data_IF_625573089233
#
_entry.id   IF_625573089233
#
_cell.length_a   1.000
_cell.length_b   1.000
_cell.length_c   1.000
_cell.angle_alpha   90.00
_cell.angle_beta   90.00
_cell.angle_gamma   90.00
#
_symmetry.space_group_name_H-M   'P 1'
#
loop_
_entity.id
_entity.type
_entity.pdbx_description
1 polymer ?
#
# COMPACT_ATOMS: atom_id res chain seq x y z
N UNK A 1 -21.40 8.08 18.76
CA UNK A 1 -21.80 8.93 17.81
C UNK A 1 -21.43 7.74 16.57
N UNK A 2 -22.19 7.37 15.96
CA UNK A 2 -22.15 6.08 14.94
C UNK A 2 -21.19 6.84 13.83
N UNK A 3 -20.03 6.54 13.68
CA UNK A 3 -18.90 6.22 12.93
C UNK A 3 -20.06 6.53 11.10
N UNK A 4 -19.83 7.42 10.48
CA UNK A 4 -20.45 7.37 9.31
C UNK A 4 -20.07 6.29 8.24
N UNK A 5 -20.47 5.26 8.25
CA UNK A 5 -20.26 4.25 7.38
C UNK A 5 -20.45 4.50 5.69
N UNK A 6 -19.60 4.68 5.47
CA UNK A 6 -19.06 5.16 4.59
C UNK A 6 -18.86 3.88 3.88
N UNK A 7 -19.07 3.73 2.46
CA UNK A 7 -19.15 2.99 1.39
C UNK A 7 -17.88 3.32 0.44
N UNK A 8 -17.20 1.95 -0.21
CA UNK A 8 -16.74 2.03 -1.34
C UNK A 8 -17.66 1.82 -2.39
N UNK A 9 -17.86 2.90 -3.06
CA UNK A 9 -18.20 2.81 -4.40
C UNK A 9 -17.68 2.46 -5.66
N UNK A 10 -15.74 3.08 -5.68
CA UNK A 10 -15.59 2.43 -6.78
C UNK A 10 -13.60 2.31 -6.07
N UNK A 11 -13.39 0.93 -6.49
CA UNK A 11 -12.39 0.36 -5.86
C UNK A 11 -10.85 0.33 -7.68
N UNK A 12 -9.86 1.05 -7.34
CA UNK A 12 -8.68 0.92 -8.47
C UNK A 12 -7.48 0.03 -7.63
N UNK A 13 -7.25 -1.12 -8.25
CA UNK A 13 -5.76 -1.26 -8.16
C UNK A 13 -4.59 -1.51 -8.95
N UNK A 14 -3.58 -0.83 -8.89
CA UNK A 14 -2.65 -0.46 -10.06
C UNK A 14 -1.46 -1.20 -9.32
N UNK A 15 -0.35 -1.96 -9.60
CA UNK A 15 1.00 -2.39 -9.30
C UNK A 15 1.63 -1.48 -9.50
N UNK A 16 2.54 -1.38 -8.41
CA UNK A 16 3.93 -0.44 -8.74
C UNK A 16 5.15 -1.20 -9.21
N UNK A 17 5.64 -1.54 -10.37
CA UNK A 17 6.97 -1.60 -10.86
C UNK A 17 7.73 -1.30 -10.44
N UNK A 18 7.92 0.04 -9.74
CA UNK A 18 9.16 0.67 -9.03
C UNK A 18 9.06 0.37 -7.83
N UNK A 19 8.56 -0.64 -6.83
CA UNK A 19 8.71 -1.02 -5.86
C UNK A 19 9.61 -1.81 -5.38
N UNK A 20 10.35 -1.79 -4.57
CA UNK A 20 12.18 -2.33 -4.35
C UNK A 20 12.36 -2.80 -2.99
N UNK A 21 11.10 -2.80 -2.54
CA UNK A 21 11.32 -3.10 -0.92
C UNK A 21 11.50 -4.61 -1.02
N UNK A 22 11.38 -5.31 0.49
CA UNK A 22 11.92 -6.74 0.75
C UNK A 22 11.00 -7.13 1.64
N UNK A 23 10.53 -8.28 1.60
CA UNK A 23 9.63 -9.05 2.87
C UNK A 23 10.65 -9.24 4.18
N UNK A 24 9.26 -8.19 4.81
CA UNK A 24 10.20 -7.91 6.17
C UNK A 24 9.92 -9.48 6.98
N UNK A 25 9.11 -10.88 6.22
CA UNK A 25 9.53 -11.86 7.14
C UNK A 25 10.35 -12.81 6.30
N UNK A 26 10.70 -13.05 5.02
CA UNK A 26 11.59 -13.67 4.79
C UNK A 26 12.97 -13.04 3.74
N UNK A 27 12.96 -11.91 3.83
CA UNK A 27 14.05 -11.19 3.25
C UNK A 27 14.18 -11.48 1.44
N UNK A 28 12.90 -11.58 1.10
CA UNK A 28 13.19 -12.17 -0.89
C UNK A 28 12.84 -10.54 -0.88
N UNK A 29 12.62 -10.09 -2.16
CA UNK A 29 12.09 -9.34 -3.44
C UNK A 29 10.14 -9.03 -2.79
N UNK A 30 9.89 -7.98 -2.49
CA UNK A 30 8.42 -8.36 -2.25
C UNK A 30 7.84 -6.91 -3.54
N UNK A 31 6.86 -7.27 -3.87
CA UNK A 31 6.12 -6.34 -5.40
C UNK A 31 5.07 -5.89 -4.02
N UNK A 32 4.83 -4.28 -5.15
CA UNK A 32 3.96 -4.09 -4.07
C UNK A 32 2.67 -3.17 -4.95
N UNK A 33 1.16 -3.30 -4.81
CA UNK A 33 0.13 -2.66 -5.32
C UNK A 33 -0.13 -1.10 -4.78
N UNK A 34 -1.05 -0.12 -5.09
CA UNK A 34 -1.91 0.90 -4.75
C UNK A 34 -3.40 0.54 -5.06
N UNK A 35 -3.96 0.66 -3.71
CA UNK A 35 -5.40 0.33 -3.69
C UNK A 35 -5.81 2.03 -3.26
N UNK A 36 -6.41 2.17 -4.55
CA UNK A 36 -7.25 3.67 -4.37
C UNK A 36 -8.82 3.46 -4.33
N UNK A 37 -9.41 3.67 -3.15
CA UNK A 37 -10.42 3.97 -2.34
C UNK A 37 -11.51 4.66 -2.95
N UNK A 38 -12.15 5.10 -3.55
CA UNK A 38 -13.34 6.13 -4.02
C UNK A 38 -14.73 5.97 -2.53
N UNK A 39 -15.00 6.67 -1.66
CA UNK A 39 -16.44 6.64 -1.04
C UNK A 39 -17.73 7.13 -1.82
N UNK A 40 -18.80 6.36 -1.22
CA UNK A 40 -20.08 7.59 -1.68
C UNK A 40 -19.50 9.07 -1.09
N UNK A 41 -19.25 9.68 -0.05
CA UNK A 41 -18.85 10.87 0.45
C UNK A 41 -17.61 11.82 -0.46
N UNK A 42 -17.32 11.07 -1.63
CA UNK A 42 -16.31 11.62 -2.74
C UNK A 42 -14.61 11.88 -2.32
N UNK A 43 -14.86 10.85 -0.61
CA UNK A 43 -13.17 10.76 0.09
C UNK A 43 -12.55 9.81 -0.79
N UNK A 44 -11.39 10.08 -0.97
CA UNK A 44 -10.39 9.29 -1.57
C UNK A 44 -9.60 8.66 -0.80
N UNK A 45 -9.17 7.54 -0.46
CA UNK A 45 -8.36 6.78 0.36
C UNK A 45 -7.55 5.91 -0.30
N UNK A 46 -5.82 6.12 -0.37
CA UNK A 46 -4.61 5.53 -1.08
C UNK A 46 -4.11 4.51 0.02
N UNK A 47 -4.43 3.08 -0.19
CA UNK A 47 -3.54 2.28 0.82
C UNK A 47 -1.98 1.45 -0.21
N UNK A 48 -1.16 1.58 0.22
CA UNK A 48 -0.09 0.27 -1.01
C UNK A 48 0.21 -0.40 -0.14
N UNK A 49 0.14 -1.31 -0.62
CA UNK A 49 0.33 -3.27 0.17
C UNK A 49 1.39 -3.67 -0.71
N UNK A 50 2.44 -4.43 0.36
CA UNK A 50 3.71 -5.21 -0.09
C UNK A 50 3.10 -6.16 0.02
N UNK A 51 3.38 -7.36 -1.02
CA UNK A 51 3.51 -9.01 -0.73
C UNK A 51 4.60 -10.28 -1.08
N UNK A 52 4.94 -10.62 -0.57
CA UNK A 52 5.73 -11.50 -1.09
C UNK A 52 5.05 -13.08 -1.68
N UNK A 53 5.27 -13.37 -2.33
CA UNK A 53 4.65 -14.13 -3.05
C UNK A 53 5.12 -15.71 -2.42
N UNK A 54 6.34 -16.06 -2.97
CA UNK A 54 7.31 -16.81 -2.50
C UNK A 54 8.14 -16.89 -1.42
N UNK A 55 8.57 -17.72 -0.02
CA UNK A 55 7.87 -18.92 0.00
C UNK A 55 7.07 -18.64 1.23
N UNK A 56 7.01 -17.24 1.96
CA UNK A 56 6.61 -17.01 3.21
C UNK A 56 4.94 -16.35 2.82
N UNK A 57 4.48 -15.99 2.13
CA UNK A 57 3.18 -15.28 1.49
C UNK A 57 3.26 -14.00 2.20
N UNK A 58 3.83 -13.11 3.13
CA UNK A 58 3.97 -11.95 3.85
C UNK A 58 3.11 -10.89 3.19
N UNK A 59 2.30 -10.01 3.69
CA UNK A 59 2.02 -8.74 3.10
C UNK A 59 1.41 -7.85 4.73
N UNK A 60 1.76 -6.36 3.90
CA UNK A 60 1.64 -5.59 4.95
C UNK A 60 1.19 -4.67 4.30
N UNK A 61 0.26 -3.71 5.30
CA UNK A 61 0.56 -2.14 4.38
C UNK A 61 1.92 -1.21 4.38
N UNK A 62 2.51 -1.05 3.16
CA UNK A 62 4.19 0.24 3.87
C UNK A 62 3.46 1.59 3.31
N UNK A 63 4.54 2.20 3.51
CA UNK A 63 4.35 3.90 2.92
C UNK A 63 5.33 3.58 1.72
N UNK A 64 5.19 4.09 0.47
CA UNK A 64 5.76 4.16 -0.53
C UNK A 64 6.65 4.84 -0.70
N UNK A 65 7.87 3.96 -0.66
CA UNK A 65 8.99 4.84 -0.45
C UNK A 65 9.78 5.29 -1.61
N UNK A 66 9.06 6.54 -2.40
CA UNK A 66 9.43 7.08 -3.41
C UNK A 66 10.81 7.19 -3.36
N UNK A 67 11.65 6.49 -4.32
CA UNK A 67 13.31 6.40 -4.24
C UNK A 67 13.86 8.20 -4.34
N UNK A 68 12.96 9.04 -5.21
CA UNK A 68 12.85 10.47 -4.84
C UNK A 68 12.21 11.20 -3.78
N UNK A 69 11.76 10.06 -3.03
CA UNK A 69 10.90 11.31 -1.80
C UNK A 69 11.50 11.75 -0.74
N UNK A 70 11.67 12.90 -0.13
CA UNK A 70 12.53 13.50 0.77
C UNK A 70 13.12 12.50 1.96
N UNK A 71 14.32 12.00 2.12
CA UNK A 71 14.84 10.94 3.00
C UNK A 71 14.21 11.66 4.08
N UNK A 72 13.93 10.57 5.36
CA UNK A 72 12.96 10.30 6.58
C UNK A 72 14.18 10.40 6.98
N UNK A 73 14.44 12.01 7.70
CA UNK A 73 15.29 12.69 8.34
C UNK A 73 15.49 12.09 9.58
N UNK A 74 15.96 10.53 10.28
CA UNK A 74 15.96 10.17 11.24
C UNK A 74 16.82 11.20 12.79
N UNK A 75 16.16 11.96 13.09
CA UNK A 75 16.75 12.18 13.98
C UNK A 75 17.51 11.94 15.30
#
# INVERSE_FOLDING_TARGET
MPETRRRVVRNHTDEILNYFGKCKSCGYPAHAESNRRIYDTGEIETLVIASCDLPCGWSDQVSPTTMTGPAARRG
#
